data_IF_004848256094
#
_entry.id   IF_004848256094
#
_cell.length_a   1.000
_cell.length_b   1.000
_cell.length_c   1.000
_cell.angle_alpha   90.00
_cell.angle_beta   90.00
_cell.angle_gamma   90.00
#
_symmetry.space_group_name_H-M   'P 1'
#
loop_
_entity.id
_entity.type
_entity.pdbx_description
1 polymer ?
#
# COMPACT_ATOMS: atom_id res chain seq x y z
N UNK A 1 -25.92 -19.81 1.04
CA UNK A 1 -25.88 -18.10 1.47
C UNK A 1 -24.90 -17.45 0.37
N UNK A 2 -25.74 -16.94 -0.12
CA UNK A 2 -24.30 -16.05 -1.36
C UNK A 2 -23.90 -15.00 -1.27
N UNK A 3 -24.84 -14.28 -0.14
CA UNK A 3 -24.57 -12.61 0.04
C UNK A 3 -23.23 -12.18 1.33
N UNK A 4 -22.57 -12.68 1.68
CA UNK A 4 -21.86 -12.41 2.17
C UNK A 4 -20.08 -12.05 1.39
N UNK A 5 -20.36 -12.83 0.72
CA UNK A 5 -18.93 -11.95 -0.38
C UNK A 5 -18.85 -11.24 -0.83
N UNK A 6 -20.00 -10.15 -1.02
CA UNK A 6 -19.70 -9.16 -2.49
C UNK A 6 -19.31 -7.89 -2.12
N UNK A 7 -18.24 -8.01 -0.85
CA UNK A 7 -17.02 -6.89 -0.80
C UNK A 7 -15.62 -7.39 -0.39
N UNK A 8 -16.09 -8.97 -0.30
CA UNK A 8 -14.34 -9.71 0.05
C UNK A 8 -12.97 -8.66 -0.08
N UNK A 9 -13.05 -8.18 -1.20
CA UNK A 9 -12.01 -7.95 -2.08
C UNK A 9 -12.08 -6.17 -1.31
N UNK A 10 -12.75 -5.63 -1.29
CA UNK A 10 -12.31 -4.36 -0.15
C UNK A 10 -11.64 -4.78 0.62
N UNK A 11 -11.62 -5.70 1.94
CA UNK A 11 -10.98 -6.09 3.09
C UNK A 11 -9.59 -6.66 2.16
N UNK A 12 -9.40 -7.21 1.39
CA UNK A 12 -8.29 -7.67 0.68
C UNK A 12 -7.17 -6.27 0.70
N UNK A 13 -8.05 -5.43 -0.11
CA UNK A 13 -7.59 -3.81 -0.39
C UNK A 13 -6.86 -3.28 0.74
N UNK A 14 -7.65 -3.09 1.91
CA UNK A 14 -7.36 -2.35 2.78
C UNK A 14 -6.02 -3.20 3.94
N UNK A 15 -5.95 -4.53 3.63
CA UNK A 15 -4.89 -5.49 4.21
C UNK A 15 -3.89 -5.12 3.46
N UNK A 16 -3.79 -4.84 2.41
CA UNK A 16 -2.49 -4.49 1.60
C UNK A 16 -2.21 -3.35 1.37
N UNK A 17 -3.06 -2.38 1.65
CA UNK A 17 -2.61 -1.00 1.79
C UNK A 17 -2.13 -1.10 3.54
N UNK A 18 -2.19 -1.24 4.77
CA UNK A 18 -1.99 -1.46 5.74
C UNK A 18 -0.29 -2.13 5.73
N UNK A 19 -0.25 -2.86 4.95
CA UNK A 19 0.65 -3.95 4.74
C UNK A 19 1.95 -2.83 4.07
N UNK A 20 1.15 -2.49 2.98
CA UNK A 20 2.40 -1.56 2.34
C UNK A 20 2.94 -0.74 3.43
N UNK A 21 1.95 0.81 4.35
CA UNK A 21 2.61 1.24 4.81
C UNK A 21 3.85 0.67 6.19
N UNK A 22 3.45 -0.60 6.46
CA UNK A 22 4.28 -1.09 7.43
C UNK A 22 5.43 -1.64 6.89
N UNK A 23 5.53 -2.08 5.51
CA UNK A 23 6.73 -1.98 5.11
C UNK A 23 7.48 -1.11 4.19
N UNK A 24 6.63 0.15 3.92
CA UNK A 24 7.50 1.29 4.09
C UNK A 24 8.15 1.90 4.87
N UNK A 25 7.66 1.37 6.37
CA UNK A 25 8.71 2.10 7.51
C UNK A 25 9.83 1.29 7.50
N UNK A 26 10.27 0.05 7.14
CA UNK A 26 11.13 -1.02 6.94
C UNK A 26 12.03 -0.73 6.00
N UNK A 27 11.71 0.27 4.88
CA UNK A 27 12.62 0.62 3.49
C UNK A 27 13.22 1.75 4.46
N UNK A 28 12.59 2.64 5.40
CA UNK A 28 12.71 3.91 5.89
C UNK A 28 13.86 3.91 6.90
N UNK A 29 13.82 2.49 7.51
CA UNK A 29 14.89 1.99 8.43
C UNK A 29 16.23 1.93 7.33
N UNK A 30 16.44 1.64 6.20
CA UNK A 30 17.54 1.00 5.52
C UNK A 30 17.66 2.18 4.51
N UNK A 31 16.71 3.57 4.29
CA UNK A 31 17.12 4.42 2.92
C UNK A 31 17.65 6.00 3.95
N UNK A 32 18.26 6.59 3.17
CA UNK A 32 18.62 7.63 3.92
C UNK A 32 17.57 8.56 3.59
N UNK A 33 16.26 8.17 3.41
CA UNK A 33 15.20 8.84 2.77
C UNK A 33 13.94 8.55 3.85
N UNK A 34 12.92 9.57 4.26
CA UNK A 34 12.10 9.47 4.58
C UNK A 34 10.93 9.41 3.98
N UNK A 35 10.26 8.13 3.45
CA UNK A 35 9.31 8.19 2.44
C UNK A 35 7.82 7.65 3.54
N UNK A 36 6.63 8.27 2.90
CA UNK A 36 5.52 8.66 3.65
C UNK A 36 4.73 8.05 2.27
N UNK A 37 3.14 7.28 2.85
CA UNK A 37 2.63 6.99 1.90
C UNK A 37 1.48 7.35 2.00
N UNK A 38 0.88 7.91 1.14
CA UNK A 38 -1.18 8.54 1.09
C UNK A 38 -1.31 7.93 0.40
N UNK A 39 -3.03 7.20 1.06
CA UNK A 39 -4.18 6.26 0.18
C UNK A 39 -5.08 7.02 0.08
N UNK A 40 -5.87 6.56 -0.74
CA UNK A 40 -7.38 6.56 -0.73
C UNK A 40 -8.36 5.60 -1.53
N UNK A 41 -9.29 5.24 -0.71
CA UNK A 41 -9.75 3.74 -1.30
C UNK A 41 -11.36 4.04 -1.36
N UNK A 42 -11.96 3.79 -2.54
CA UNK A 42 -13.27 3.87 -2.63
C UNK A 42 -13.85 2.92 -3.23
N UNK A 43 -15.02 1.95 -3.22
CA UNK A 43 -15.77 0.84 -3.75
C UNK A 43 -17.45 1.24 -4.21
N UNK A 44 -17.40 0.98 -5.23
CA UNK A 44 -18.56 1.00 -6.06
C UNK A 44 -18.55 0.37 -7.25
N UNK A 45 -19.47 0.61 -8.01
CA UNK A 45 -19.36 -0.03 -9.54
C UNK A 45 -18.54 1.20 -10.31
N UNK A 46 -17.67 -0.19 -11.48
CA UNK A 46 -16.24 0.81 -12.57
C UNK A 46 -16.59 0.40 -13.90
N UNK A 47 -16.00 0.84 -14.61
CA UNK A 47 -16.17 0.34 -16.24
C UNK A 47 -14.38 -0.15 -16.46
N UNK A 48 -13.99 -1.26 -16.95
CA UNK A 48 -12.49 -1.56 -17.04
C UNK A 48 -12.72 -2.13 -18.65
N UNK A 49 -11.34 -2.04 -19.21
CA UNK A 49 -11.01 -2.18 -20.84
C UNK A 49 -10.35 -1.60 -21.47
N UNK A 50 -9.73 -2.00 -22.63
CA UNK A 50 -8.77 -2.30 -23.24
C UNK A 50 -9.16 -0.89 -24.10
N UNK A 51 -7.60 0.05 -24.19
CA UNK A 51 -7.43 1.45 -25.16
C UNK A 51 -6.32 1.21 -25.56
N UNK A 52 -6.71 1.91 -27.07
CA UNK A 52 -5.40 2.30 -27.94
C UNK A 52 -5.38 0.87 -29.52
N UNK A 53 -5.43 1.69 -30.08
CA UNK A 53 -5.05 0.57 -31.60
C UNK A 53 -3.78 0.46 -31.70
N UNK A 54 -2.87 0.83 -31.25
CA UNK A 54 -1.12 0.35 -31.72
C UNK A 54 -0.66 -0.17 -30.42
N UNK A 55 -0.79 0.26 -29.20
CA UNK A 55 -0.14 -0.27 -28.05
C UNK A 55 -1.59 -0.60 -26.91
N UNK A 56 -2.27 -1.27 -27.15
CA UNK A 56 -3.33 -1.55 -25.98
C UNK A 56 -2.61 -1.42 -24.79
N UNK A 57 -3.93 -1.06 -23.53
CA UNK A 57 -3.64 -0.62 -22.35
C UNK A 57 -4.62 -0.67 -21.61
N UNK A 58 -4.95 -2.00 -20.77
CA UNK A 58 -6.12 -2.41 -20.04
C UNK A 58 -6.21 -0.92 -18.77
N UNK A 59 -7.15 -0.19 -18.90
CA UNK A 59 -7.35 0.57 -17.53
C UNK A 59 -8.94 0.49 -17.23
N UNK A 60 -9.44 1.55 -15.76
CA UNK A 60 -10.40 1.70 -15.73
C UNK A 60 -10.89 3.18 -15.24
N UNK A 61 -11.92 3.39 -15.43
CA UNK A 61 -12.99 4.34 -15.24
C UNK A 61 -13.85 4.32 -14.67
N UNK A 62 -14.81 5.41 -13.71
CA UNK A 62 -15.89 5.94 -13.36
C UNK A 62 -15.76 6.99 -12.45
N UNK A 63 -16.81 6.66 -11.65
CA UNK A 63 -17.21 7.64 -10.57
C UNK A 63 -16.49 6.90 -9.13
N UNK A 64 -16.48 5.95 -9.15
CA UNK A 64 -15.90 5.43 -7.93
C UNK A 64 -14.23 5.76 -7.89
N UNK A 65 -13.52 5.44 -9.56
CA UNK A 65 -12.10 5.96 -9.10
C UNK A 65 -12.00 7.02 -9.25
N UNK A 66 -12.44 7.91 -9.60
CA UNK A 66 -12.35 9.66 -9.79
C UNK A 66 -12.65 10.04 -8.08
N UNK A 67 -13.81 8.87 -6.75
CA UNK A 67 -13.73 9.49 -5.71
C UNK A 67 -12.86 8.54 -5.32
N UNK A 68 -12.07 7.92 -5.80
CA UNK A 68 -11.11 7.18 -4.99
C UNK A 68 -9.55 8.33 -5.10
N UNK A 69 -9.61 8.57 -6.42
CA UNK A 69 -8.30 9.96 -6.52
C UNK A 69 -8.34 10.67 -5.57
N UNK A 70 -9.80 10.93 -5.52
CA UNK A 70 -10.12 12.42 -4.39
C UNK A 70 -9.85 12.28 -2.87
N UNK A 71 -10.12 10.92 -2.22
CA UNK A 71 -9.98 10.56 -1.07
C UNK A 71 -8.01 10.51 -1.31
N UNK A 72 -7.18 9.83 -2.15
CA UNK A 72 -5.89 10.13 -1.60
C UNK A 72 -6.00 11.72 -2.08
N UNK A 73 -5.91 12.50 -2.83
CA UNK A 73 -5.61 13.79 -3.48
C UNK A 73 -5.94 15.08 -2.35
N UNK A 74 -6.80 14.32 -1.42
CA UNK A 74 -7.75 15.56 -0.03
C UNK A 74 -7.13 14.41 0.98
N UNK A 75 -6.29 13.45 1.04
CA UNK A 75 -5.83 13.00 2.20
C UNK A 75 -4.57 13.12 3.18
N UNK A 76 -4.54 12.62 4.01
CA UNK A 76 -3.36 13.11 5.10
C UNK A 76 -2.06 11.93 5.05
N UNK A 77 -0.52 12.82 4.67
CA UNK A 77 0.52 11.85 4.63
C UNK A 77 0.51 10.77 6.11
N UNK A 78 0.76 9.07 5.58
CA UNK A 78 0.74 7.89 6.43
C UNK A 78 -0.52 7.83 6.96
N UNK A 79 -1.88 8.23 5.99
CA UNK A 79 -2.99 7.82 6.24
C UNK A 79 -3.67 7.39 5.17
N UNK A 80 -4.69 6.50 5.95
CA UNK A 80 -5.53 5.64 4.50
C UNK A 80 -7.02 6.44 4.46
N UNK A 81 -7.59 6.97 3.68
CA UNK A 81 -8.14 7.57 3.78
C UNK A 81 -9.54 6.63 2.98
N UNK A 82 -11.09 6.94 3.52
CA UNK A 82 -12.10 6.01 2.88
C UNK A 82 -13.70 6.83 2.71
N UNK A 83 -14.47 7.08 2.12
CA UNK A 83 -15.86 7.35 2.02
C UNK A 83 -16.61 7.03 3.14
N UNK A 84 -17.63 7.29 3.80
CA UNK A 84 -18.43 6.82 4.86
C UNK A 84 -19.14 5.91 4.60
N UNK A 85 -19.53 5.27 3.59
CA UNK A 85 -20.38 4.46 3.45
C UNK A 85 -19.31 3.13 3.16
N UNK A 86 -18.19 3.02 2.92
CA UNK A 86 -16.77 2.13 3.30
C UNK A 86 -16.29 2.02 4.57
N UNK A 87 -16.38 3.01 4.76
CA UNK A 87 -15.74 3.23 6.44
C UNK A 87 -16.68 1.71 7.32
N UNK A 88 -18.05 2.72 7.43
CA UNK A 88 -19.52 1.16 8.50
C UNK A 88 -18.87 0.19 7.60
N UNK A 89 -18.98 -0.33 6.50
CA UNK A 89 -18.30 -1.12 5.86
C UNK A 89 -17.28 -1.85 6.69
N UNK A 90 -16.26 -1.51 6.47
CA UNK A 90 -15.03 -1.93 7.40
C UNK A 90 -15.46 -1.84 8.74
N UNK A 91 -15.91 -1.47 9.23
CA UNK A 91 -16.53 -1.49 11.00
C UNK A 91 -17.28 -2.71 11.26
N UNK A 92 -18.09 -2.86 10.21
CA UNK A 92 -18.87 -4.27 10.44
C UNK A 92 -18.15 -5.62 10.01
N UNK A 93 -16.87 -5.56 9.40
CA UNK A 93 -15.56 -6.75 9.21
C UNK A 93 -14.78 -6.52 9.76
N UNK A 94 -14.88 -5.61 11.42
CA UNK A 94 -13.87 -5.49 12.63
C UNK A 94 -12.82 -4.42 12.13
N UNK A 95 -12.58 -3.32 11.03
CA UNK A 95 -11.71 -2.43 11.00
C UNK A 95 -12.03 -1.41 12.08
N UNK A 96 -11.09 -1.08 12.70
CA UNK A 96 -11.10 0.41 13.50
C UNK A 96 -10.67 1.49 12.54
N UNK A 97 -11.81 2.21 12.63
CA UNK A 97 -11.84 3.40 11.66
C UNK A 97 -12.03 5.15 13.00
N UNK A 98 -11.50 6.06 11.79
CA UNK A 98 -11.36 7.18 13.12
C UNK A 98 -12.27 8.38 11.44
N UNK A 99 -13.44 9.00 12.38
CA UNK A 99 -13.92 9.98 11.61
C UNK A 99 -13.09 11.69 11.25
N UNK A 100 -12.85 11.67 10.07
CA UNK A 100 -11.76 12.56 9.55
C UNK A 100 -12.88 13.82 9.72
N UNK A 101 -14.50 13.68 9.53
CA UNK A 101 -14.81 14.73 9.69
C UNK A 101 -15.25 15.19 8.03
N UNK A 102 -15.74 16.33 7.48
CA UNK A 102 -16.66 16.69 6.21
C UNK A 102 -15.60 17.60 5.21
N UNK A 103 -15.33 16.89 4.16
CA UNK A 103 -13.99 17.53 2.92
C UNK A 103 -15.28 17.67 1.74
N UNK A 104 -14.59 18.81 0.99
CA UNK A 104 -15.17 19.23 -0.16
C UNK A 104 -14.66 18.69 -1.13
N UNK A 105 -15.30 17.69 -1.80
CA UNK A 105 -15.22 17.12 -3.59
C UNK A 105 -15.59 17.58 -4.52
N UNK A 106 -14.37 17.76 -5.19
CA UNK A 106 -15.69 18.49 -6.63
C UNK A 106 -15.76 17.49 -7.31
N UNK A 107 -17.05 17.88 -7.29
CA UNK A 107 -18.43 17.20 -8.53
C UNK A 107 -19.36 16.57 -7.11
N UNK A 108 -19.20 16.26 -5.89
CA UNK A 108 -20.38 15.05 -4.87
C UNK A 108 -20.37 16.71 -4.43
N UNK A 109 -20.01 17.87 -3.47
CA UNK A 109 -20.12 18.40 -3.10
C UNK A 109 -18.90 18.05 -1.37
N UNK A 110 -20.13 18.20 -0.45
CA UNK A 110 -19.50 18.04 0.76
C UNK A 110 -19.17 16.65 1.03
N UNK A 111 -18.33 16.24 1.69
CA UNK A 111 -18.41 14.59 2.02
C UNK A 111 -17.78 14.38 3.36
N UNK A 112 -18.76 13.72 3.76
CA UNK A 112 -17.89 12.73 5.26
C UNK A 112 -16.73 11.82 4.85
N UNK A 113 -16.08 11.56 6.01
CA UNK A 113 -14.82 10.92 5.22
C UNK A 113 -14.37 10.51 6.73
N UNK A 114 -13.24 9.15 6.50
CA UNK A 114 -13.22 8.32 7.77
C UNK A 114 -11.43 8.14 7.13
N UNK A 115 -10.46 7.90 8.25
CA UNK A 115 -8.90 7.39 8.23
C UNK A 115 -9.11 5.85 8.62
N UNK A 116 -8.74 4.93 7.94
CA UNK A 116 -8.31 3.44 8.38
C UNK A 116 -6.93 3.28 9.14
N UNK A 117 -7.63 3.00 10.31
CA UNK A 117 -6.36 2.10 10.85
C UNK A 117 -5.46 1.00 11.07
N UNK A 118 -6.77 0.06 10.69
CA UNK A 118 -6.09 -1.82 10.51
C UNK A 118 -7.10 -2.32 11.55
N UNK A 119 -7.09 -3.53 11.34
CA UNK A 119 -8.07 -4.34 12.38
C UNK A 119 -6.87 -4.93 13.76
N UNK A 120 -6.96 -5.50 14.91
CA UNK A 120 -6.47 -6.11 15.41
C UNK A 120 -5.88 -7.22 15.59
N UNK A 121 -6.58 -7.97 14.35
CA UNK A 121 -6.41 -9.14 14.56
C UNK A 121 -5.17 -9.32 13.30
N UNK A 122 -4.44 -8.67 12.71
CA UNK A 122 -3.27 -8.80 11.75
C UNK A 122 -2.04 -9.12 12.70
N UNK A 123 -2.65 -10.46 13.34
CA UNK A 123 -0.93 -11.11 13.02
C UNK A 123 -0.90 -11.54 11.84
N UNK A 124 1.33 -10.93 11.76
CA UNK A 124 1.51 -11.85 10.30
C UNK A 124 1.20 -12.96 10.16
N UNK A 125 0.32 -13.19 9.84
CA UNK A 125 0.75 -14.33 8.99
C UNK A 125 0.43 -15.15 7.45
N UNK A 126 1.72 -14.27 7.41
CA UNK A 126 2.35 -14.67 5.97
C UNK A 126 3.21 -15.97 6.42
N UNK A 127 3.10 -17.09 5.08
CA UNK A 127 3.66 -18.04 5.20
C UNK A 127 4.88 -17.68 6.00
N UNK A 128 6.15 -18.60 5.95
CA UNK A 128 7.53 -18.88 6.54
C UNK A 128 8.19 -18.10 5.54
N UNK A 129 8.78 -17.00 5.58
CA UNK A 129 9.34 -16.55 4.92
C UNK A 129 10.42 -17.05 5.39
N UNK A 130 11.20 -18.16 4.67
CA UNK A 130 12.41 -18.11 4.83
C UNK A 130 13.40 -17.20 4.34
N UNK A 131 14.08 -16.69 4.85
CA UNK A 131 15.52 -15.67 4.85
C UNK A 131 15.75 -15.89 3.51
N UNK A 132 15.09 -14.84 3.14
CA UNK A 132 15.58 -14.77 1.55
C UNK A 132 16.99 -13.54 2.08
N UNK A 133 17.75 -13.69 2.38
CA UNK A 133 18.84 -12.88 2.22
C UNK A 133 19.21 -12.16 1.30
N UNK A 134 18.81 -11.37 1.19
CA UNK A 134 18.61 -9.77 0.22
C UNK A 134 19.79 -9.00 0.67
N UNK A 135 21.19 -9.62 0.17
CA UNK A 135 22.18 -9.33 0.64
C UNK A 135 21.91 -7.57 0.03
N UNK A 136 22.31 -6.47 0.67
CA UNK A 136 22.22 -5.22 0.40
C UNK A 136 23.29 -5.52 -0.57
N UNK A 137 22.97 -4.67 -1.80
CA UNK A 137 24.42 -4.05 -3.06
C UNK A 137 25.56 -3.78 -2.08
N UNK A 138 25.55 -3.47 -1.05
CA UNK A 138 26.46 -2.47 -0.19
C UNK A 138 27.45 -3.97 0.46
N UNK A 139 26.54 -4.88 0.86
CA UNK A 139 27.00 -6.43 1.73
C UNK A 139 27.73 -6.70 0.56
N UNK A 140 27.19 -7.01 -0.73
CA UNK A 140 28.28 -7.68 -1.98
C UNK A 140 29.16 -7.07 -1.96
N UNK A 141 29.05 -5.57 -2.43
CA UNK A 141 30.29 -5.03 -2.37
C UNK A 141 31.20 -4.73 -1.60
N UNK A 142 31.01 -4.96 0.05
CA UNK A 142 31.93 -5.00 1.02
C UNK A 142 32.40 -6.56 0.85
N UNK A 143 31.95 -7.11 0.54
CA UNK A 143 32.59 -9.29 0.28
C UNK A 143 33.27 -8.84 -0.61
N UNK A 144 32.59 -8.54 -1.79
CA UNK A 144 33.65 -8.44 -2.98
C UNK A 144 35.60 -8.24 -3.04
N UNK A 145 35.20 -6.51 -2.14
CA UNK A 145 36.39 -5.51 -1.60
C UNK A 145 37.11 -6.33 -0.28
N UNK A 146 36.57 -7.18 0.62
CA UNK A 146 37.64 -7.91 1.34
C UNK A 146 38.10 -9.00 0.57
N UNK A 147 37.36 -9.80 -0.57
CA UNK A 147 37.81 -10.57 -0.82
C UNK A 147 39.25 -10.47 -1.77
N UNK A 148 38.93 -9.08 -2.89
CA UNK A 148 39.99 -8.88 -2.73
C UNK A 148 41.47 -7.97 -2.28
N UNK A 149 41.20 -7.91 -0.86
CA UNK A 149 42.13 -7.57 -0.41
C UNK A 149 42.68 -8.41 0.40
N UNK A 150 41.81 -9.77 0.81
CA UNK A 150 42.46 -10.64 0.84
C UNK A 150 43.90 -11.32 0.02
N UNK A 151 43.54 -11.45 -0.97
CA UNK A 151 44.23 -12.05 -2.63
C UNK A 151 45.51 -11.01 -2.28
N UNK A 152 45.47 -9.89 -2.19
CA UNK A 152 46.67 -9.08 -2.80
C UNK A 152 47.29 -9.54 -1.40
N UNK A 153 46.89 -9.33 -0.30
CA UNK A 153 47.73 -9.22 1.06
C UNK A 153 48.30 -11.25 1.08
N UNK A 154 47.66 -11.81 0.20
CA UNK A 154 48.83 -13.22 -0.47
C UNK A 154 50.22 -13.16 -1.13
N UNK A 155 49.58 -12.25 -2.32
CA UNK A 155 50.39 -12.12 -2.77
C UNK A 155 52.19 -11.08 -2.71
N UNK A 156 51.64 -10.64 -1.79
CA UNK A 156 52.92 -9.57 -0.90
C UNK A 156 53.55 -10.03 0.01
N UNK A 157 52.67 -11.53 0.47
CA UNK A 157 53.80 -12.46 1.52
C UNK A 157 54.41 -13.22 1.06
N UNK A 158 55.04 -13.20 -0.53
CA UNK A 158 55.66 -14.26 -1.06
C UNK A 158 57.37 -13.81 -1.96
#
# INVERSE_FOLDING_TARGET
DRAKDDRDHLCRLVDYAVAMRLRLEDVNVHSFNNFDLRVGISCGPLVGGVIGARKPVYDIWGNTVNEASRMDSTGVMGKIQVPKETAKFLESQGYQTQKRGLIEVKGKGTMETYFVLGRDTLQPEGPPRGRSSCRSLAAVVYGVVQARRKQMSLLTRS
#
